data_IF_124189444252
#
_entry.id   IF_124189444252
#
_cell.length_a   1.000
_cell.length_b   1.000
_cell.length_c   1.000
_cell.angle_alpha   90.00
_cell.angle_beta   90.00
_cell.angle_gamma   90.00
#
_symmetry.space_group_name_H-M   'P 1'
#
loop_
_entity.id
_entity.type
_entity.pdbx_description
1 polymer ?
#
# COMPACT_ATOMS: atom_id res chain seq x y z
N UNK A 1 20.42 -10.10 -8.97
CA UNK A 1 20.61 -9.37 -10.10
C UNK A 1 21.78 -8.46 -9.56
N UNK A 2 22.41 -8.79 -8.56
CA UNK A 2 23.93 -7.82 -8.28
C UNK A 2 23.67 -6.36 -8.20
N UNK A 3 22.76 -5.78 -8.05
CA UNK A 3 22.42 -4.35 -7.50
C UNK A 3 23.03 -4.87 -6.25
N UNK A 4 24.20 -3.35 -5.84
CA UNK A 4 24.33 -3.19 -4.45
C UNK A 4 23.20 -2.57 -3.87
N UNK A 5 22.35 -3.39 -3.50
CA UNK A 5 21.44 -3.00 -2.07
C UNK A 5 21.61 -3.46 -0.43
N UNK A 6 21.55 -2.46 0.39
CA UNK A 6 21.95 -2.83 1.78
C UNK A 6 20.79 -2.85 2.41
N UNK A 7 20.21 -2.33 2.62
CA UNK A 7 18.66 -3.07 3.39
C UNK A 7 17.33 -2.45 2.36
N UNK A 8 16.61 -4.05 2.74
CA UNK A 8 15.21 -4.00 1.64
C UNK A 8 14.24 -3.56 2.95
N UNK A 9 13.37 -2.25 3.11
CA UNK A 9 12.45 -1.61 4.16
C UNK A 9 11.31 -1.92 3.27
N UNK A 10 10.44 -2.98 4.09
CA UNK A 10 9.09 -3.36 4.36
C UNK A 10 8.42 -2.45 4.45
N UNK A 11 7.43 -1.60 4.06
CA UNK A 11 6.42 -0.32 5.11
C UNK A 11 4.97 -1.18 4.95
N UNK A 12 4.27 -1.11 6.26
CA UNK A 12 3.55 -1.40 6.21
C UNK A 12 2.06 -0.34 6.57
N UNK A 13 1.01 -0.14 6.18
CA UNK A 13 0.03 0.60 7.15
C UNK A 13 -0.72 0.00 8.59
N UNK A 14 -1.97 0.18 8.48
CA UNK A 14 -1.98 -0.20 10.19
C UNK A 14 -2.36 -1.73 9.85
N UNK A 15 -2.70 -2.36 8.83
CA UNK A 15 -2.77 -3.42 8.68
C UNK A 15 -1.48 -4.58 9.08
N UNK A 16 -0.96 -3.97 9.04
CA UNK A 16 0.94 -4.29 9.88
C UNK A 16 0.94 -5.91 9.95
N UNK A 17 0.40 -6.55 8.65
CA UNK A 17 0.98 -8.01 8.95
C UNK A 17 2.27 -8.62 8.35
N UNK A 18 2.85 -7.89 7.29
CA UNK A 18 4.12 -7.76 7.28
C UNK A 18 5.42 -7.23 8.29
N UNK A 19 4.91 -6.21 8.51
CA UNK A 19 5.79 -5.53 9.47
C UNK A 19 5.79 -6.78 11.26
N UNK A 20 4.80 -7.35 11.29
CA UNK A 20 4.86 -8.29 12.46
C UNK A 20 5.81 -9.73 11.78
N UNK A 21 5.54 -10.05 10.69
CA UNK A 21 6.50 -11.01 9.92
C UNK A 21 7.44 -10.91 10.25
N UNK A 22 8.20 -9.90 9.62
CA UNK A 22 9.56 -9.30 9.54
C UNK A 22 10.52 -9.42 10.92
N UNK A 23 9.43 -8.93 11.90
CA UNK A 23 9.66 -8.85 13.66
C UNK A 23 10.04 -9.88 14.20
N UNK A 24 8.94 -11.05 13.68
CA UNK A 24 8.36 -12.51 14.86
C UNK A 24 8.90 -13.48 14.23
N UNK A 25 8.83 -13.68 12.64
CA UNK A 25 9.49 -14.97 12.12
C UNK A 25 7.49 -15.47 11.62
N UNK A 26 6.31 -14.87 12.15
CA UNK A 26 5.18 -15.28 12.38
C UNK A 26 4.51 -14.95 11.33
N UNK A 27 3.83 -15.18 10.65
CA UNK A 27 2.52 -14.52 9.74
C UNK A 27 1.29 -14.99 10.02
N UNK A 28 0.48 -13.79 9.97
CA UNK A 28 -0.88 -14.35 11.08
C UNK A 28 -1.54 -13.31 10.35
N UNK A 29 -2.73 -14.25 9.62
CA UNK A 29 -3.81 -13.43 8.63
C UNK A 29 -4.75 -12.51 9.41
N UNK A 30 -4.84 -13.63 10.97
CA UNK A 30 -6.64 -13.58 11.91
C UNK A 30 -6.37 -12.30 12.71
N UNK A 31 -6.57 -11.39 11.66
CA UNK A 31 -6.72 -10.05 12.55
C UNK A 31 -7.91 -9.21 12.08
N UNK A 32 -8.37 -8.35 12.76
CA UNK A 32 -8.98 -7.17 12.11
C UNK A 32 -8.57 -6.43 11.01
N UNK A 33 -9.24 -6.37 10.20
CA UNK A 33 -9.29 -5.55 8.40
C UNK A 33 -9.43 -3.95 8.86
N UNK A 34 -8.40 -3.11 8.44
CA UNK A 34 -8.46 -2.12 8.81
C UNK A 34 -8.52 -1.60 7.28
N UNK A 35 -9.54 -0.52 7.28
CA UNK A 35 -9.46 0.35 5.65
C UNK A 35 -8.67 1.73 6.19
N UNK A 36 -8.02 2.29 5.34
CA UNK A 36 -7.11 3.17 5.22
C UNK A 36 -6.99 4.00 4.07
N UNK A 37 -6.38 5.27 4.48
CA UNK A 37 -6.07 6.44 3.14
C UNK A 37 -4.99 5.65 2.00
N UNK A 38 -4.50 4.27 2.16
CA UNK A 38 -3.21 3.83 1.14
C UNK A 38 -3.75 2.11 0.89
N UNK A 39 -4.69 2.12 0.79
CA UNK A 39 -5.98 0.82 0.39
C UNK A 39 -5.18 -0.29 -0.21
N UNK A 40 -3.92 0.23 -1.32
CA UNK A 40 -3.59 -0.84 -1.57
C UNK A 40 -2.35 -1.70 -0.97
N UNK A 41 -2.10 -1.03 0.35
CA UNK A 41 -1.82 -1.40 1.27
C UNK A 41 -2.42 -2.31 2.37
N UNK A 42 -3.75 -2.02 2.01
CA UNK A 42 -5.02 -2.52 3.06
C UNK A 42 -5.14 -4.54 2.45
N UNK A 43 -4.00 -5.55 3.20
CA UNK A 43 -4.15 -6.69 2.81
C UNK A 43 -3.69 -7.37 4.04
N UNK A 44 -4.41 -8.36 4.16
CA UNK A 44 -4.37 -9.98 5.09
C UNK A 44 -3.19 -10.56 4.83
N UNK A 45 -3.39 -10.77 3.35
CA UNK A 45 -2.28 -11.88 2.22
C UNK A 45 -1.59 -11.21 1.42
N UNK A 46 -0.43 -11.26 1.96
CA UNK A 46 0.57 -11.19 0.59
C UNK A 46 1.09 -11.95 -0.09
N UNK A 47 0.52 -12.29 -1.31
CA UNK A 47 0.62 -13.10 -2.37
C UNK A 47 2.05 -12.97 -2.70
N UNK A 48 2.58 -11.93 -2.51
CA UNK A 48 4.24 -11.28 -3.28
C UNK A 48 5.31 -12.06 -2.16
N UNK A 49 4.71 -12.21 -0.68
CA UNK A 49 5.81 -12.36 -0.08
C UNK A 49 6.16 -14.12 -0.14
N UNK A 50 5.63 -15.09 -1.20
CA UNK A 50 5.36 -16.61 -0.97
C UNK A 50 6.77 -16.38 -1.41
N UNK A 51 7.30 -15.61 -2.61
CA UNK A 51 8.38 -15.70 -3.48
C UNK A 51 9.76 -15.55 -2.38
N UNK A 52 9.29 -14.83 -1.67
CA UNK A 52 11.18 -14.41 -0.68
C UNK A 52 10.73 -15.51 0.43
N UNK A 53 9.82 -16.02 0.45
CA UNK A 53 9.54 -17.41 1.65
C UNK A 53 10.04 -18.92 0.94
N UNK A 54 10.22 -18.59 -0.63
CA UNK A 54 10.36 -19.89 -1.30
C UNK A 54 12.21 -19.30 -1.57
N UNK A 55 12.74 -18.25 -1.58
CA UNK A 55 13.80 -18.33 -1.67
C UNK A 55 14.78 -18.59 -0.23
N UNK A 56 14.37 -18.23 0.93
CA UNK A 56 14.56 -18.28 2.40
C UNK A 56 14.27 -19.65 2.70
N UNK A 57 13.52 -20.36 2.37
CA UNK A 57 14.07 -21.89 2.59
C UNK A 57 14.84 -22.54 1.76
N UNK A 58 15.89 -21.91 1.32
CA UNK A 58 16.70 -22.32 -0.03
C UNK A 58 15.98 -23.39 -0.73
N UNK A 59 15.42 -22.70 -1.78
CA UNK A 59 14.27 -23.15 -2.70
C UNK A 59 13.97 -24.33 -2.61
N UNK A 60 13.51 -24.66 -1.42
CA UNK A 60 12.48 -25.82 -1.24
C UNK A 60 11.43 -25.40 -1.58
N UNK A 61 10.52 -26.37 -2.60
CA UNK A 61 9.30 -26.36 -2.85
C UNK A 61 8.05 -27.00 -1.76
N UNK A 62 8.77 -27.79 -1.63
CA UNK A 62 7.61 -28.38 -0.70
C UNK A 62 7.74 -27.90 0.59
N UNK A 63 8.83 -27.25 1.51
CA UNK A 63 8.59 -26.09 2.40
C UNK A 63 8.23 -25.20 2.65
N UNK A 64 7.52 -24.24 1.27
CA UNK A 64 7.01 -23.52 0.82
C UNK A 64 5.81 -23.98 0.77
N UNK A 65 5.58 -24.65 0.36
CA UNK A 65 3.78 -25.33 0.24
C UNK A 65 3.29 -25.62 1.96
N UNK A 66 4.02 -26.22 2.36
CA UNK A 66 3.66 -26.87 3.72
C UNK A 66 3.21 -25.31 4.71
N UNK A 67 3.96 -23.81 4.35
CA UNK A 67 3.66 -22.94 5.01
C UNK A 67 2.61 -22.38 4.41
N UNK A 68 2.08 -22.34 2.77
CA UNK A 68 1.44 -21.72 2.68
C UNK A 68 0.25 -22.61 2.49
N UNK A 69 -0.24 -23.46 2.68
CA UNK A 69 -0.72 -25.10 3.71
C UNK A 69 -1.70 -24.42 4.65
N UNK A 70 -0.56 -24.21 5.80
CA UNK A 70 -0.72 -23.57 7.27
C UNK A 70 -1.33 -22.57 6.76
N UNK A 71 -1.10 -21.36 6.06
CA UNK A 71 -1.59 -20.52 6.07
C UNK A 71 -2.78 -20.19 5.52
N UNK A 72 -3.27 -21.22 4.60
CA UNK A 72 -4.78 -21.39 3.96
C UNK A 72 -5.58 -22.56 5.14
N UNK A 73 -5.24 -22.79 5.31
CA UNK A 73 -5.85 -23.87 6.58
C UNK A 73 -6.39 -23.14 8.02
N UNK A 74 -5.25 -22.91 8.78
CA UNK A 74 -5.00 -22.13 9.86
C UNK A 74 -5.50 -20.11 10.22
N UNK A 75 -4.41 -19.93 9.00
CA UNK A 75 -4.50 -18.42 8.81
C UNK A 75 -3.18 -18.14 9.39
N UNK A 76 -2.31 -18.87 9.86
CA UNK A 76 -0.81 -18.84 10.52
C UNK A 76 0.35 -19.47 10.06
N UNK A 77 1.42 -19.27 9.66
CA UNK A 77 2.60 -20.00 9.68
C UNK A 77 3.54 -19.08 10.36
N UNK A 78 5.10 -20.04 10.98
CA UNK A 78 6.05 -19.40 11.76
C UNK A 78 7.01 -20.09 11.02
N UNK A 79 8.07 -19.90 10.27
CA UNK A 79 9.57 -19.85 9.78
C UNK A 79 10.23 -20.02 10.27
N UNK A 80 11.54 -21.42 10.28
CA UNK A 80 12.48 -22.10 10.67
C UNK A 80 13.53 -20.24 11.84
N UNK A 81 14.22 -20.24 12.44
CA UNK A 81 15.34 -19.50 13.02
C UNK A 81 16.16 -19.64 11.97
N UNK A 82 16.65 -20.55 10.83
CA UNK A 82 17.47 -20.24 9.81
C UNK A 82 16.63 -19.62 8.67
N UNK A 83 15.64 -19.46 8.35
CA UNK A 83 15.06 -18.94 7.56
C UNK A 83 14.77 -17.51 7.93
N UNK A 84 14.62 -17.06 9.43
CA UNK A 84 14.43 -15.88 10.01
C UNK A 84 15.84 -15.18 10.00
N UNK A 85 16.95 -16.29 9.81
CA UNK A 85 18.63 -15.43 9.90
C UNK A 85 18.93 -15.00 8.20
N UNK A 86 17.88 -15.44 7.40
CA UNK A 86 18.15 -15.02 6.01
C UNK A 86 17.34 -13.89 5.65
N UNK A 87 17.04 -12.92 6.40
CA UNK A 87 16.06 -12.39 6.70
C UNK A 87 16.67 -10.86 7.05
N UNK A 88 18.14 -10.90 7.33
CA UNK A 88 19.11 -10.12 8.05
C UNK A 88 18.94 -8.61 6.99
N UNK A 89 18.60 -8.45 6.00
CA UNK A 89 19.12 -7.61 5.03
C UNK A 89 17.46 -7.08 5.05
N UNK A 90 16.05 -7.43 5.51
CA UNK A 90 15.07 -7.08 5.37
C UNK A 90 14.93 -6.06 7.04
N UNK A 91 13.78 -4.70 6.92
CA UNK A 91 13.53 -4.06 8.31
C UNK A 91 12.24 -3.80 7.44
N UNK A 92 11.55 -4.53 8.41
CA UNK A 92 9.62 -4.11 8.98
C UNK A 92 9.62 -3.02 9.27
N UNK A 93 8.92 -2.17 9.11
CA UNK A 93 7.79 -1.09 10.28
C UNK A 93 6.54 -0.79 9.63
N UNK A 94 5.50 -0.10 10.37
CA UNK A 94 4.41 0.13 10.05
C UNK A 94 4.17 1.98 10.63
N UNK A 95 3.88 2.33 9.78
CA UNK A 95 2.99 4.24 9.60
C UNK A 95 1.19 3.94 10.23
N UNK A 96 1.00 4.51 11.32
CA UNK A 96 -0.72 4.77 11.25
C UNK A 96 -0.92 5.61 10.67
N UNK A 97 -2.58 5.96 10.28
CA UNK A 97 -2.88 6.82 9.57
C UNK A 97 -2.42 8.50 10.00
N UNK A 98 -2.35 8.83 11.23
CA UNK A 98 -1.96 9.81 11.66
C UNK A 98 -0.43 9.93 11.00
N UNK A 99 -0.03 9.26 11.63
CA UNK A 99 1.89 9.26 10.73
C UNK A 99 2.04 9.72 9.36
N UNK A 100 0.93 9.11 8.83
CA UNK A 100 0.73 8.95 7.22
C UNK A 100 0.49 10.31 6.68
N UNK A 101 -0.20 10.98 7.59
CA UNK A 101 -1.41 12.32 6.89
C UNK A 101 -0.25 13.08 7.25
N UNK A 102 0.80 13.06 8.86
CA UNK A 102 1.90 14.09 9.16
C UNK A 102 2.70 13.92 8.37
N UNK A 103 3.32 13.04 7.69
CA UNK A 103 4.51 12.67 6.31
C UNK A 103 4.08 13.80 4.84
N UNK A 104 3.11 13.29 4.96
CA UNK A 104 2.53 14.40 3.90
C UNK A 104 2.52 15.83 3.88
N UNK A 105 1.68 16.43 5.20
CA UNK A 105 1.88 17.74 5.43
C UNK A 105 3.51 18.18 5.43
N UNK A 106 4.33 17.60 6.46
CA UNK A 106 5.67 17.72 6.61
C UNK A 106 6.40 17.82 5.66
N UNK A 107 5.99 16.94 4.66
CA UNK A 107 7.17 17.03 3.48
C UNK A 107 6.69 18.11 2.52
N UNK A 108 5.40 18.55 2.67
CA UNK A 108 5.33 19.63 1.39
C UNK A 108 5.41 20.74 2.01
N UNK A 109 5.81 21.36 3.47
CA UNK A 109 5.49 22.20 4.02
C UNK A 109 7.20 22.44 4.32
N UNK A 110 7.81 21.60 4.16
CA UNK A 110 9.69 21.67 4.18
C UNK A 110 9.75 21.60 2.81
N UNK A 111 9.40 21.27 1.87
CA UNK A 111 9.95 21.06 0.28
C UNK A 111 8.78 21.57 -0.39
N UNK A 112 8.08 21.87 -0.86
CA UNK A 112 6.76 21.94 -1.69
C UNK A 112 6.23 20.86 -2.59
N UNK A 113 7.30 19.30 -2.16
CA UNK A 113 6.96 18.32 -2.70
C UNK A 113 5.68 17.48 -1.88
N UNK A 114 4.62 17.38 -3.20
CA UNK A 114 3.57 16.59 -2.51
C UNK A 114 3.22 15.12 -3.05
N UNK A 115 4.01 14.69 -2.17
CA UNK A 115 3.76 12.84 -2.14
C UNK A 115 2.04 12.10 -1.96
N UNK A 116 2.25 10.74 -2.59
CA UNK A 116 0.58 9.95 -2.29
C UNK A 116 0.23 9.24 -1.03
N UNK A 117 -0.39 8.39 -0.74
CA UNK A 117 -0.36 8.18 0.43
C UNK A 117 0.36 7.27 1.39
N UNK A 118 0.70 6.13 0.00
CA UNK A 118 1.35 5.05 -0.07
C UNK A 118 2.77 4.78 -0.09
N UNK A 119 2.96 6.63 -0.82
CA UNK A 119 4.57 6.90 -0.67
C UNK A 119 4.68 7.27 0.65
N UNK A 120 3.78 8.35 1.21
CA UNK A 120 3.89 8.81 2.98
C UNK A 120 4.22 7.36 3.46
N UNK A 121 3.27 6.78 3.60
CA UNK A 121 4.01 5.67 4.83
C UNK A 121 4.91 4.86 4.45
N UNK A 122 5.43 4.54 2.93
CA UNK A 122 6.82 4.09 3.00
C UNK A 122 8.13 5.26 3.55
N UNK A 123 7.79 6.68 3.33
CA UNK A 123 8.71 7.94 4.06
C UNK A 123 8.39 7.58 5.68
N UNK A 124 7.47 8.13 5.78
CA UNK A 124 7.46 8.08 7.05
C UNK A 124 8.12 6.49 8.13
N UNK A 125 7.88 5.20 7.44
CA UNK A 125 8.79 4.03 8.15
C UNK A 125 10.21 4.00 7.75
N UNK A 126 10.45 5.01 6.64
CA UNK A 126 11.89 5.48 6.41
C UNK A 126 13.07 6.50 7.70
N UNK A 127 12.02 7.43 7.90
CA UNK A 127 12.38 7.84 8.70
C UNK A 127 12.51 7.45 10.33
N UNK A 128 11.50 6.43 10.26
CA UNK A 128 11.49 5.41 11.69
C UNK A 128 12.89 4.54 11.48
N UNK A 129 13.24 3.66 10.44
CA UNK A 129 14.57 3.40 10.43
C UNK A 129 15.40 3.91 10.53
N UNK A 130 16.04 5.72 9.92
CA UNK A 130 17.00 6.01 10.25
C UNK A 130 17.05 6.39 11.20
N UNK A 131 15.77 6.90 12.42
CA UNK A 131 15.87 7.38 13.59
C UNK A 131 16.78 6.10 15.05
N UNK A 132 15.71 4.54 14.40
CA UNK A 132 16.39 3.90 15.12
C UNK A 132 17.91 2.91 15.10
N UNK A 133 18.11 2.78 13.54
CA UNK A 133 19.50 2.38 13.44
C UNK A 133 21.09 3.49 13.01
N UNK A 134 20.43 4.63 12.86
CA UNK A 134 21.63 5.49 12.68
C UNK A 134 22.17 5.75 11.43
N UNK A 135 21.60 4.86 10.33
CA UNK A 135 21.97 4.95 9.11
C UNK A 135 22.21 5.80 7.83
N UNK A 136 22.78 6.22 7.39
CA UNK A 136 22.80 7.53 6.41
C UNK A 136 22.93 7.25 5.38
N UNK A 137 23.21 5.74 4.73
CA UNK A 137 22.65 5.34 3.55
C UNK A 137 21.82 5.73 2.44
N UNK A 138 22.37 6.39 1.29
CA UNK A 138 21.23 6.20 0.44
C UNK A 138 20.51 5.58 -0.03
N UNK A 139 19.10 6.10 0.21
CA UNK A 139 18.11 5.35 0.23
C UNK A 139 17.13 5.43 -0.99
N UNK A 140 16.49 5.07 -1.54
CA UNK A 140 15.24 5.08 -2.82
C UNK A 140 14.12 4.56 -2.02
N UNK A 141 12.92 5.95 -1.93
CA UNK A 141 11.60 5.35 -1.81
C UNK A 141 11.34 5.26 -2.88
N UNK A 142 10.65 4.31 -3.03
CA UNK A 142 9.61 3.65 -4.36
C UNK A 142 7.93 3.63 -4.05
N UNK A 143 7.70 4.98 -4.76
CA UNK A 143 6.75 5.55 -5.12
C UNK A 143 5.86 5.14 -6.64
N UNK A 144 4.67 4.42 -6.19
CA UNK A 144 3.74 3.51 -6.94
C UNK A 144 2.81 4.30 -7.26
N UNK A 145 2.28 5.21 -6.93
CA UNK A 145 1.13 5.75 -6.83
C UNK A 145 1.12 7.21 -7.36
N UNK A 146 0.05 7.87 -7.90
CA UNK A 146 0.42 9.42 -8.17
C UNK A 146 -0.66 9.90 -6.58
N UNK A 147 -0.29 11.36 -6.39
CA UNK A 147 -1.22 12.10 -5.43
C UNK A 147 -2.89 12.28 -5.92
N UNK A 148 -2.55 12.40 -7.69
CA UNK A 148 -4.29 12.23 -8.31
C UNK A 148 -5.02 11.32 -8.08
N UNK A 149 -4.63 10.16 -7.42
CA UNK A 149 -5.17 8.91 -7.30
C UNK A 149 -6.02 9.14 -5.98
N UNK A 150 -5.89 9.60 -5.04
CA UNK A 150 -6.18 9.73 -3.56
C UNK A 150 -6.13 11.45 -3.33
N UNK A 151 -6.26 12.11 -4.48
CA UNK A 151 -6.39 13.56 -4.07
C UNK A 151 -7.10 14.41 -2.86
N UNK A 152 -7.78 13.47 -2.24
CA UNK A 152 -9.05 13.93 -0.74
C UNK A 152 -8.32 13.51 0.11
N UNK A 153 -7.41 12.79 -0.32
CA UNK A 153 -6.63 12.26 1.78
C UNK A 153 -5.14 13.74 1.88
N UNK A 154 -4.89 13.38 0.66
CA UNK A 154 -3.97 14.46 0.40
C UNK A 154 -4.02 15.95 0.64
N UNK A 155 -4.74 16.33 0.10
CA UNK A 155 -5.20 17.14 0.09
C UNK A 155 -5.83 17.57 1.79
N UNK A 156 -6.76 16.83 2.40
CA UNK A 156 -6.95 17.19 3.58
C UNK A 156 -5.84 16.62 4.00
N UNK A 157 -4.84 16.07 4.19
CA UNK A 157 -3.71 15.57 5.11
C UNK A 157 -2.78 17.06 5.11
N UNK A 158 -2.50 17.66 4.05
CA UNK A 158 -1.85 19.30 3.48
C UNK A 158 -2.93 20.43 4.89
N UNK A 159 -3.77 20.63 4.54
CA UNK A 159 -4.88 21.66 5.11
C UNK A 159 -6.23 20.97 5.05
N UNK A 160 -6.88 21.06 6.76
CA UNK A 160 -8.35 20.04 6.71
C UNK A 160 -9.26 21.01 6.07
N UNK A 161 -8.93 22.16 5.60
CA UNK A 161 -9.70 22.96 4.76
C UNK A 161 -10.46 22.63 3.64
N UNK A 162 -9.64 21.72 3.03
CA UNK A 162 -10.03 20.93 1.90
C UNK A 162 -11.46 19.31 1.99
N UNK A 163 -11.37 19.34 3.23
CA UNK A 163 -11.99 18.08 3.20
C UNK A 163 -13.54 17.91 2.81
N UNK A 164 -14.31 19.43 3.25
CA UNK A 164 -15.53 19.75 2.29
C UNK A 164 -15.36 20.00 0.47
N UNK A 165 -14.28 20.41 0.09
CA UNK A 165 -14.43 20.75 -1.01
C UNK A 165 -14.91 19.72 -2.21
N UNK A 166 -15.37 19.64 -3.41
CA UNK A 166 -15.60 19.09 -4.39
C UNK A 166 -14.54 18.17 -5.18
N UNK A 167 -14.60 17.08 -5.48
CA UNK A 167 -13.27 16.38 -6.14
C UNK A 167 -12.75 16.75 -7.19
N UNK A 168 -13.31 17.23 -7.87
CA UNK A 168 -12.73 17.74 -9.06
C UNK A 168 -11.87 19.40 -8.98
N UNK A 169 -13.00 19.88 -8.17
CA UNK A 169 -12.06 20.95 -7.69
C UNK A 169 -10.72 20.70 -6.91
N UNK A 170 -10.69 19.88 -6.08
CA UNK A 170 -9.49 19.53 -5.55
C UNK A 170 -8.38 18.84 -6.27
N UNK A 171 -9.02 18.11 -7.37
CA UNK A 171 -7.91 18.14 -8.20
C UNK A 171 -7.67 19.38 -9.01
N UNK A 172 -7.78 20.27 -9.00
CA UNK A 172 -7.76 21.73 -9.63
C UNK A 172 -6.37 22.36 -8.70
N UNK A 173 -6.63 22.49 -7.00
CA UNK A 173 -6.32 23.05 -6.28
C UNK A 173 -5.20 22.10 -6.49
N UNK A 174 -4.78 20.68 -6.06
CA UNK A 174 -3.37 19.82 -6.41
C UNK A 174 -2.93 20.36 -7.41
N UNK A 175 -3.06 20.69 -8.07
CA UNK A 175 -2.32 21.50 -9.87
C UNK A 175 -1.91 22.03 -9.30
N UNK A 176 -2.32 23.70 -8.93
CA UNK A 176 -1.73 24.59 -8.68
C UNK A 176 -1.13 24.44 -7.28
N UNK A 177 -1.08 23.68 -6.34
CA UNK A 177 -0.05 23.20 -5.46
C UNK A 177 1.30 22.50 -5.59
N UNK A 178 1.23 21.55 -6.48
CA UNK A 178 1.99 21.08 -6.96
C UNK A 178 2.71 21.16 -8.29
N UNK A 179 2.05 22.23 -8.92
CA UNK A 179 2.69 22.84 -10.05
C UNK A 179 3.24 21.36 -11.20
N UNK A 180 2.12 20.22 -10.69
CA UNK A 180 2.01 19.05 -11.86
C UNK A 180 0.79 18.64 -12.29
N UNK A 181 0.84 18.95 -13.64
CA UNK A 181 -0.01 18.87 -14.88
C UNK A 181 -1.14 18.02 -14.23
N UNK A 182 -2.33 17.63 -14.40
CA UNK A 182 -3.41 16.65 -14.00
C UNK A 182 -3.12 15.96 -15.39
N UNK A 183 -3.05 14.39 -14.64
CA UNK A 183 -2.94 13.41 -15.98
C UNK A 183 -4.47 13.45 -16.38
N UNK A 184 -3.71 12.66 -17.56
CA UNK A 184 -4.93 12.68 -19.19
C UNK A 184 -6.17 11.99 -18.84
N UNK A 185 -5.84 10.64 -18.11
CA UNK A 185 -6.90 9.81 -17.61
C UNK A 185 -7.91 10.91 -16.96
N UNK A 186 -7.46 11.35 -16.16
CA UNK A 186 -8.47 12.41 -14.86
C UNK A 186 -8.97 13.24 -15.81
N UNK A 187 -8.14 13.74 -16.61
CA UNK A 187 -9.05 14.86 -17.13
C UNK A 187 -10.18 14.32 -18.06
N UNK A 188 -10.08 13.10 -18.70
CA UNK A 188 -11.13 12.70 -19.90
C UNK A 188 -11.74 12.11 -18.56
N UNK A 189 -11.88 12.07 -17.63
CA UNK A 189 -13.55 11.67 -16.92
C UNK A 189 -14.09 12.36 -16.27
N UNK A 190 -13.67 13.74 -16.35
CA UNK A 190 -14.14 15.02 -15.67
C UNK A 190 -15.65 15.28 -16.90
N UNK A 191 -15.59 15.12 -18.10
CA UNK A 191 -16.30 15.07 -19.10
C UNK A 191 -16.78 13.74 -19.92
N UNK A 192 -16.32 12.42 -19.48
CA UNK A 192 -16.97 11.31 -19.92
C UNK A 192 -18.81 10.90 -19.71
N UNK A 193 -18.78 10.65 -20.85
CA UNK A 193 -20.70 10.38 -20.55
C UNK A 193 -20.48 8.94 -19.43
N UNK A 194 -21.18 8.61 -18.64
CA UNK A 194 -21.75 7.47 -17.51
C UNK A 194 -22.52 6.87 -18.44
N UNK A 195 -21.62 5.46 -19.63
CA UNK A 195 -21.77 4.62 -20.31
C UNK A 195 -23.00 3.87 -19.74
N UNK A 196 -22.26 3.09 -18.34
CA UNK A 196 -23.27 2.10 -18.15
C UNK A 196 -23.79 2.35 -16.54
N UNK A 197 -25.06 2.87 -16.43
CA UNK A 197 -26.40 2.94 -15.16
C UNK A 197 -26.69 1.70 -14.80
N UNK A 198 -26.33 0.97 -14.66
CA UNK A 198 -27.05 -0.28 -13.88
C UNK A 198 -26.15 -0.44 -12.59
N UNK A 199 -27.16 -0.39 -11.29
CA UNK A 199 -26.77 -0.65 -9.96
C UNK A 199 -27.02 -1.34 -9.21
N UNK A 200 -26.34 -2.43 -8.54
CA UNK A 200 -27.39 -3.75 -7.82
C UNK A 200 -26.32 -3.48 -6.41
N UNK A 201 -26.89 -4.44 -5.37
CA UNK A 201 -26.47 -4.69 -4.40
C UNK A 201 -25.38 -5.65 -4.60
N UNK A 202 -24.67 -6.37 -3.61
CA UNK A 202 -23.73 -7.54 -4.13
C UNK A 202 -24.60 -8.31 -3.92
N UNK A 203 -25.02 -9.02 -3.39
CA UNK A 203 -25.96 -10.47 -3.34
C UNK A 203 -26.59 -10.37 -4.93
N UNK A 204 -27.13 -9.56 -5.34
CA UNK A 204 -27.68 -9.18 -6.99
C UNK A 204 -26.54 -9.19 -8.10
N UNK A 205 -25.00 -9.32 -7.67
CA UNK A 205 -24.46 -9.16 -8.96
C UNK A 205 -24.57 -10.46 -9.67
N UNK A 206 -24.52 -11.66 -9.29
CA UNK A 206 -24.62 -12.81 -10.21
C UNK A 206 -26.16 -12.39 -10.65
N UNK A 207 -27.10 -12.58 -10.24
CA UNK A 207 -28.41 -12.08 -11.02
C UNK A 207 -28.01 -11.16 -12.60
N UNK A 208 -28.00 -10.11 -11.89
CA UNK A 208 -27.23 -8.79 -12.64
C UNK A 208 -26.18 -9.63 -13.93
N UNK A 209 -25.35 -10.02 -13.82
CA UNK A 209 -24.48 -10.52 -14.71
C UNK A 209 -24.93 -11.04 -15.95
N UNK A 210 -26.00 -12.22 -15.53
CA UNK A 210 -26.67 -13.23 -15.88
C UNK A 210 -27.75 -12.60 -16.80
N UNK A 211 -28.32 -11.31 -16.20
CA UNK A 211 -29.19 -10.70 -17.11
C UNK A 211 -28.54 -9.82 -18.58
N UNK A 212 -27.43 -9.29 -18.45
CA UNK A 212 -26.34 -9.03 -19.61
C UNK A 212 -26.23 -10.10 -20.29
N UNK A 213 -25.75 -11.27 -19.67
CA UNK A 213 -25.72 -12.09 -20.85
C UNK A 213 -26.96 -12.44 -21.84
N UNK A 214 -28.19 -12.75 -21.18
CA UNK A 214 -29.27 -12.98 -21.51
C UNK A 214 -30.03 -12.19 -22.80
N UNK A 215 -29.12 -10.77 -22.59
CA UNK A 215 -29.69 -9.93 -23.54
C UNK A 215 -29.24 -9.84 -24.80
N UNK A 216 -30.15 -10.47 -26.03
CA UNK A 216 -29.78 -10.87 -26.82
C UNK A 216 -29.00 -9.37 -27.75
N UNK A 217 -27.72 -8.93 -28.16
CA UNK A 217 -27.21 -7.45 -28.71
C UNK A 217 -28.05 -7.72 -30.23
#
# INVERSE_FOLDING_TARGET
MGVPIGKLICASNENKVLYDFFRTGTYDKNREFVLTTSPSMDILISSNLERLIYHIAGDNADRNRELMESLNQTGVYTISEEMKAELKDFYGAYASEQETAKEIHDLYENTGYIIDTHTAVASSVYKKYKKETGDQTKTVVVSTASPYKFTRSVMTAIDEGYANMEDFALVDELEKLSGVPVPNAIQEIRTAPVLHKTECDKEDMEKTVLSFLERKI
#
